data_IF_778220787236
#
_entry.id   IF_778220787236
#
_cell.length_a   1.000
_cell.length_b   1.000
_cell.length_c   1.000
_cell.angle_alpha   90.00
_cell.angle_beta   90.00
_cell.angle_gamma   90.00
#
_symmetry.space_group_name_H-M   'P 1'
#
loop_
_entity.id
_entity.type
_entity.pdbx_description
1 polymer ?
#
# COMPACT_ATOMS: atom_id res chain seq x y z
N UNK A 1 6.35 -13.77 -8.25
CA UNK A 1 5.09 -13.56 -7.69
C UNK A 1 5.65 -12.56 -7.04
N UNK A 2 4.80 -11.23 -6.60
CA UNK A 2 5.11 -10.38 -5.82
C UNK A 2 4.09 -10.66 -4.22
N UNK A 3 4.56 -11.53 -3.45
CA UNK A 3 3.75 -11.60 -2.18
C UNK A 3 4.61 -11.12 -1.06
N UNK A 4 4.11 -9.91 -0.76
CA UNK A 4 4.19 -8.51 0.14
C UNK A 4 3.74 -9.22 1.63
N UNK A 5 4.24 -8.52 2.81
CA UNK A 5 3.60 -8.56 4.26
C UNK A 5 2.03 -9.36 4.22
N UNK A 6 1.48 -8.06 3.45
CA UNK A 6 -0.59 -8.28 3.46
C UNK A 6 -0.42 -9.36 2.89
N UNK A 7 0.32 -10.36 1.72
CA UNK A 7 -0.55 -11.33 1.51
C UNK A 7 -0.10 -12.53 2.25
N UNK A 8 1.18 -12.32 2.71
CA UNK A 8 1.90 -13.34 3.49
C UNK A 8 0.67 -13.38 5.08
N UNK A 9 0.44 -12.16 5.02
CA UNK A 9 -0.98 -12.35 6.56
C UNK A 9 -2.59 -12.69 6.38
N UNK A 10 -2.78 -12.37 4.67
CA UNK A 10 -3.89 -12.47 4.55
C UNK A 10 -4.19 -13.93 4.08
N UNK A 11 -2.92 -14.71 4.19
CA UNK A 11 -2.85 -16.17 3.55
C UNK A 11 -3.04 -16.54 4.98
N UNK A 12 -2.40 -16.22 5.97
CA UNK A 12 -2.00 -16.65 7.33
C UNK A 12 -3.54 -16.58 8.49
N UNK A 13 -4.21 -15.64 7.72
CA UNK A 13 -5.55 -15.26 8.27
C UNK A 13 -7.05 -16.38 7.83
N UNK A 14 -6.48 -16.71 6.19
CA UNK A 14 -7.55 -18.09 6.06
C UNK A 14 -6.81 -19.18 6.09
N UNK A 15 -5.94 -19.65 6.52
CA UNK A 15 -5.29 -20.55 6.69
C UNK A 15 -5.62 -20.71 8.43
N UNK A 16 -5.58 -20.22 9.33
CA UNK A 16 -6.30 -20.25 10.60
C UNK A 16 -8.10 -20.26 10.61
N UNK A 17 -8.40 -19.76 9.91
CA UNK A 17 -10.01 -19.68 9.61
C UNK A 17 -10.12 -21.42 9.29
N UNK A 18 -9.91 -21.67 8.31
CA UNK A 18 -10.05 -23.11 8.16
C UNK A 18 -9.55 -24.21 8.99
N UNK A 19 -8.21 -24.06 9.75
CA UNK A 19 -7.68 -24.84 10.89
C UNK A 19 -9.25 -24.54 11.65
N UNK A 20 -10.08 -23.50 12.85
CA UNK A 20 -10.61 -23.85 13.24
C UNK A 20 -11.92 -24.42 12.66
N UNK A 21 -12.54 -24.44 11.59
CA UNK A 21 -13.32 -24.78 10.98
C UNK A 21 -13.55 -26.16 10.79
N UNK A 22 -12.56 -26.86 10.61
CA UNK A 22 -11.88 -28.15 10.95
C UNK A 22 -12.00 -28.48 12.08
N UNK A 23 -12.00 -28.10 13.01
CA UNK A 23 -11.90 -28.18 14.80
C UNK A 23 -10.34 -29.07 14.91
N UNK A 24 -9.50 -28.71 13.98
CA UNK A 24 -8.14 -28.64 14.51
C UNK A 24 -7.86 -27.95 15.70
N UNK A 25 -7.38 -29.22 16.34
CA UNK A 25 -7.50 -28.32 18.05
C UNK A 25 -6.67 -27.21 18.07
N UNK A 26 -7.18 -26.11 18.56
CA UNK A 26 -6.63 -24.80 18.24
C UNK A 26 -6.26 -24.35 19.56
N UNK A 27 -5.83 -24.80 20.18
CA UNK A 27 -5.05 -24.85 21.69
C UNK A 27 -3.62 -24.84 21.04
N UNK A 28 -3.26 -25.94 20.01
CA UNK A 28 -1.65 -25.56 19.54
C UNK A 28 -1.72 -24.56 18.52
N UNK A 29 -2.79 -23.83 18.27
CA UNK A 29 -3.11 -22.36 17.29
C UNK A 29 -3.07 -21.19 17.83
N UNK A 30 -3.80 -21.34 19.09
CA UNK A 30 -3.98 -19.84 19.86
C UNK A 30 -2.87 -19.04 19.98
N UNK A 31 -1.61 -20.16 19.73
CA UNK A 31 0.14 -19.76 20.01
C UNK A 31 -0.09 -18.66 18.77
N UNK A 32 -1.01 -18.98 17.31
CA UNK A 32 -0.78 -18.62 16.01
C UNK A 32 -1.64 -17.18 15.82
N UNK A 33 -2.58 -16.92 16.60
CA UNK A 33 -3.63 -15.59 16.37
C UNK A 33 -3.40 -14.48 17.51
N UNK A 34 -3.01 -14.86 19.03
CA UNK A 34 -3.25 -13.81 20.14
C UNK A 34 -2.21 -13.77 20.66
N UNK A 35 -1.61 -15.38 20.78
CA UNK A 35 0.05 -15.42 21.06
C UNK A 35 1.05 -14.98 19.59
N UNK A 36 0.77 -15.09 18.40
CA UNK A 36 1.96 -14.35 17.21
C UNK A 36 2.46 -13.01 17.50
N UNK A 37 1.87 -12.45 18.70
CA UNK A 37 2.82 -10.94 19.05
C UNK A 37 3.65 -11.32 20.62
N UNK A 38 3.90 -12.67 21.11
CA UNK A 38 4.05 -12.65 22.13
C UNK A 38 4.62 -14.12 22.76
N UNK A 39 4.70 -15.23 21.91
CA UNK A 39 4.90 -16.77 21.75
C UNK A 39 6.27 -16.63 21.40
N UNK A 40 7.14 -17.09 21.68
CA UNK A 40 9.06 -16.90 21.11
C UNK A 40 9.41 -18.45 19.95
N UNK A 41 8.34 -19.07 20.36
CA UNK A 41 8.63 -20.58 19.09
C UNK A 41 7.91 -20.77 18.30
N UNK A 42 6.53 -20.30 17.85
CA UNK A 42 5.63 -20.34 16.82
C UNK A 42 5.55 -19.25 15.87
N UNK A 43 5.98 -17.82 16.91
CA UNK A 43 6.50 -16.91 15.90
C UNK A 43 7.90 -17.01 15.04
N UNK A 44 9.13 -17.95 15.51
CA UNK A 44 10.15 -18.29 14.70
C UNK A 44 9.82 -18.84 13.23
N UNK A 45 9.01 -20.17 13.61
CA UNK A 45 9.19 -20.68 12.33
C UNK A 45 8.13 -20.03 11.09
N UNK A 46 6.99 -19.10 11.75
CA UNK A 46 6.22 -18.52 10.90
C UNK A 46 6.91 -17.39 10.43
N UNK A 47 7.79 -16.38 11.25
CA UNK A 47 9.11 -15.63 10.32
C UNK A 47 9.97 -16.10 9.77
N UNK A 48 10.33 -17.25 9.70
CA UNK A 48 11.13 -17.28 8.88
C UNK A 48 11.07 -17.77 7.40
N UNK A 49 9.53 -18.30 7.62
CA UNK A 49 8.70 -18.56 6.23
C UNK A 49 8.23 -17.26 5.99
N UNK A 50 7.98 -16.09 6.64
CA UNK A 50 7.52 -15.16 6.21
C UNK A 50 8.92 -14.05 5.43
N UNK A 51 9.99 -14.55 5.78
CA UNK A 51 11.26 -14.00 5.40
C UNK A 51 11.22 -14.55 3.82
N UNK A 52 11.34 -15.78 4.20
CA UNK A 52 11.91 -16.82 2.69
C UNK A 52 11.00 -16.15 1.92
N UNK A 53 9.58 -16.18 1.88
CA UNK A 53 8.27 -15.48 1.20
C UNK A 53 8.29 -14.05 0.67
N UNK A 54 8.86 -13.37 1.62
CA UNK A 54 8.66 -12.04 1.01
C UNK A 54 9.82 -11.14 0.78
N UNK A 55 11.02 -12.23 1.11
CA UNK A 55 12.58 -11.62 0.68
C UNK A 55 12.55 -11.45 -0.64
N UNK A 56 12.14 -11.85 -1.43
CA UNK A 56 11.69 -11.42 -3.17
C UNK A 56 11.47 -10.29 -3.71
N UNK A 57 10.17 -9.65 -3.04
CA UNK A 57 9.65 -8.32 -2.64
C UNK A 57 10.41 -7.19 -1.80
N UNK A 58 10.94 -7.74 -0.46
CA UNK A 58 12.12 -7.03 0.10
C UNK A 58 13.38 -6.54 -0.79
N UNK A 59 14.07 -7.19 -1.50
CA UNK A 59 15.34 -7.10 -2.55
C UNK A 59 14.79 -6.21 -3.51
N UNK A 60 13.65 -6.52 -4.13
CA UNK A 60 13.03 -5.43 -5.36
C UNK A 60 13.10 -4.00 -4.55
N UNK A 61 12.18 -3.99 -3.61
CA UNK A 61 11.75 -2.44 -3.08
C UNK A 61 12.82 -1.70 -2.29
N UNK A 62 14.12 -2.77 -1.97
CA UNK A 62 15.03 -1.93 -1.49
C UNK A 62 16.23 -1.66 -2.35
N UNK A 63 16.19 -2.46 -4.01
CA UNK A 63 16.99 -2.38 -5.25
C UNK A 63 16.06 -1.02 -5.54
N UNK A 64 14.92 -0.68 -5.63
CA UNK A 64 13.92 0.40 -6.07
C UNK A 64 14.47 1.70 -5.23
N UNK A 65 14.49 1.54 -4.24
CA UNK A 65 14.97 2.62 -3.22
C UNK A 65 16.25 3.20 -3.48
N UNK A 66 16.99 2.50 -4.00
CA UNK A 66 18.22 2.76 -4.34
C UNK A 66 18.38 3.49 -5.56
N UNK A 67 17.62 3.09 -6.19
CA UNK A 67 17.85 3.41 -7.58
C UNK A 67 16.35 4.85 -7.73
N UNK A 68 16.06 5.46 -6.77
CA UNK A 68 15.04 6.61 -6.64
C UNK A 68 16.15 7.71 -6.28
N UNK A 69 16.75 7.46 -5.15
CA UNK A 69 18.07 7.64 -4.67
C UNK A 69 19.48 7.62 -5.43
N UNK A 70 19.67 7.27 -6.55
CA UNK A 70 20.61 7.78 -7.59
C UNK A 70 20.65 8.20 -8.57
N UNK A 71 19.29 7.56 -9.08
CA UNK A 71 18.73 8.16 -10.10
C UNK A 71 18.35 9.29 -10.68
N UNK A 72 17.84 9.92 -9.32
CA UNK A 72 17.17 11.32 -9.54
C UNK A 72 15.17 10.86 -9.71
N UNK A 73 14.31 11.53 -8.89
CA UNK A 73 13.28 11.18 -9.42
C UNK A 73 12.80 11.81 -9.79
N UNK A 74 13.08 12.74 -10.90
CA UNK A 74 12.97 14.02 -11.70
C UNK A 74 12.72 12.75 -13.52
N UNK A 75 14.01 11.73 -13.18
CA UNK A 75 13.98 10.65 -13.98
C UNK A 75 12.96 9.81 -14.11
N UNK A 76 12.54 9.47 -12.74
CA UNK A 76 11.11 8.37 -12.91
C UNK A 76 10.05 9.29 -13.27
N UNK A 77 9.81 10.62 -12.79
CA UNK A 77 8.86 11.00 -13.45
C UNK A 77 8.62 11.11 -14.88
N UNK A 78 9.62 11.30 -15.60
CA UNK A 78 9.88 11.09 -17.52
C UNK A 78 9.55 9.82 -17.76
N UNK A 79 10.16 8.50 -17.31
CA UNK A 79 9.95 7.31 -17.34
C UNK A 79 8.06 7.21 -17.42
N UNK A 80 7.52 7.85 -16.22
CA UNK A 80 5.94 7.87 -16.05
C UNK A 80 5.45 8.50 -17.72
N UNK A 81 5.94 9.28 -18.35
CA UNK A 81 4.78 9.96 -19.39
C UNK A 81 5.11 11.67 -18.90
N UNK A 82 6.16 11.93 -17.81
CA UNK A 82 5.43 13.00 -17.55
C UNK A 82 3.69 13.45 -16.84
N UNK A 83 3.68 14.63 -16.95
CA UNK A 83 2.12 14.99 -16.48
C UNK A 83 0.89 14.96 -17.14
N UNK A 84 1.01 14.35 -18.14
CA UNK A 84 0.14 13.54 -19.16
C UNK A 84 -0.02 11.99 -19.24
N UNK A 85 1.60 11.09 -18.63
CA UNK A 85 1.43 9.88 -18.58
C UNK A 85 1.13 9.65 -16.67
N UNK A 86 1.38 10.63 -16.03
CA UNK A 86 1.04 10.14 -14.36
C UNK A 86 -0.59 10.94 -14.64
N UNK A 87 -1.53 11.86 -15.63
CA UNK A 87 -2.80 12.12 -15.54
C UNK A 87 -3.69 10.44 -16.14
N UNK A 88 -2.75 10.04 -16.70
CA UNK A 88 -3.19 8.95 -18.15
C UNK A 88 -3.72 7.98 -16.42
N UNK A 89 -2.24 7.56 -15.55
CA UNK A 89 -2.16 6.31 -14.78
C UNK A 89 -3.40 6.62 -13.68
N UNK A 90 -3.24 8.21 -12.95
CA UNK A 90 -4.72 8.21 -12.13
C UNK A 90 -5.56 8.11 -12.73
N UNK A 91 -5.99 8.30 -13.89
CA UNK A 91 -7.45 8.05 -14.59
C UNK A 91 -7.50 6.74 -14.27
N UNK A 92 -6.93 5.57 -14.64
CA UNK A 92 -6.81 4.65 -14.57
C UNK A 92 -7.31 4.01 -13.68
N UNK A 93 -6.39 4.12 -12.53
CA UNK A 93 -6.29 3.87 -11.39
C UNK A 93 -7.81 3.86 -10.55
N UNK A 94 -8.48 4.81 -10.87
CA UNK A 94 -9.77 4.82 -10.06
C UNK A 94 -10.88 3.65 -10.75
N UNK A 95 -10.67 3.55 -12.07
CA UNK A 95 -11.36 2.04 -12.45
C UNK A 95 -10.96 0.84 -11.99
N UNK A 96 -10.30 1.00 -10.90
CA UNK A 96 -9.58 0.01 -10.19
C UNK A 96 -10.19 -0.09 -8.43
N UNK A 97 -9.91 1.14 -8.63
CA UNK A 97 -10.39 1.87 -6.97
C UNK A 97 -12.11 1.55 -6.94
N UNK A 98 -12.73 2.12 -7.56
CA UNK A 98 -14.28 2.07 -8.04
C UNK A 98 -14.88 0.64 -7.89
N UNK A 99 -14.24 -0.16 -8.19
CA UNK A 99 -14.65 -2.14 -8.74
C UNK A 99 -14.01 -3.07 -7.37
N UNK A 100 -12.88 -2.04 -6.55
CA UNK A 100 -12.35 -2.72 -5.26
C UNK A 100 -13.37 -2.72 -4.04
N UNK A 101 -14.16 -3.85 -3.87
CA UNK A 101 -15.22 -3.08 -2.67
C UNK A 101 -14.45 -3.30 -1.17
N UNK A 102 -12.94 -3.46 -1.53
CA UNK A 102 -12.52 -3.12 0.06
C UNK A 102 -12.24 -1.76 0.39
N UNK A 103 -12.29 -1.30 -0.46
CA UNK A 103 -12.01 0.41 -0.52
C UNK A 103 -12.72 1.19 -1.15
N UNK A 104 -14.06 1.15 -2.15
CA UNK A 104 -14.46 1.89 -3.14
C UNK A 104 -15.58 2.95 -2.11
N UNK A 105 -15.90 2.59 -0.80
CA UNK A 105 -16.96 3.01 -0.18
C UNK A 105 -16.13 4.60 0.69
N UNK A 106 -14.98 4.63 0.58
CA UNK A 106 -14.03 6.01 0.95
C UNK A 106 -14.53 6.67 -0.11
N UNK A 107 -14.83 6.69 -1.27
CA UNK A 107 -14.81 7.38 -2.65
C UNK A 107 -16.22 7.67 -2.79
N UNK A 108 -17.28 6.82 -2.15
CA UNK A 108 -19.02 7.33 -2.64
C UNK A 108 -19.80 8.98 -2.31
N UNK A 109 -20.15 9.23 -3.47
CA UNK A 109 -20.31 10.50 -3.43
C UNK A 109 -19.62 11.90 -3.16
N UNK A 110 -17.94 11.04 -3.50
CA UNK A 110 -17.08 12.13 -3.69
C UNK A 110 -17.05 12.97 -5.02
N UNK A 111 -16.06 14.23 -5.90
CA UNK A 111 -16.45 14.72 -6.53
C UNK A 111 -14.94 13.96 -7.10
N UNK A 112 -14.67 12.77 -7.38
CA UNK A 112 -13.70 11.64 -8.36
C UNK A 112 -12.87 12.50 -9.06
N UNK A 113 -13.53 13.53 -9.96
CA UNK A 113 -12.62 14.22 -10.94
C UNK A 113 -11.91 15.33 -10.26
N UNK A 114 -12.48 16.20 -9.23
CA UNK A 114 -11.20 16.80 -8.05
C UNK A 114 -10.19 16.15 -7.92
N UNK A 115 -10.60 14.97 -7.19
CA UNK A 115 -9.52 13.66 -6.27
C UNK A 115 -8.50 13.97 -7.25
N UNK A 116 -8.86 12.94 -8.53
CA UNK A 116 -8.02 12.97 -9.81
C UNK A 116 -7.36 13.49 -9.81
N UNK A 117 -7.60 15.07 -10.10
CA UNK A 117 -6.67 16.30 -10.48
C UNK A 117 -6.06 16.55 -9.38
N UNK A 118 -6.13 16.32 -8.22
CA UNK A 118 -5.43 16.71 -7.16
C UNK A 118 -4.40 15.97 -6.52
N UNK A 119 -4.48 14.47 -6.77
CA UNK A 119 -3.68 13.23 -6.57
C UNK A 119 -2.46 13.46 -7.74
N UNK A 120 -3.37 13.77 -8.99
CA UNK A 120 -2.09 14.05 -10.26
C UNK A 120 -0.82 14.78 -9.89
N UNK A 121 -1.73 15.91 -9.51
CA UNK A 121 -0.56 17.27 -9.24
C UNK A 121 0.49 16.77 -7.93
N UNK A 122 -0.28 16.14 -6.97
CA UNK A 122 0.49 15.39 -5.42
C UNK A 122 1.73 14.37 -6.28
N UNK A 123 1.16 13.50 -7.06
CA UNK A 123 2.34 12.24 -7.45
C UNK A 123 3.03 12.71 -8.35
N UNK A 124 2.37 14.06 -9.10
CA UNK A 124 3.74 14.21 -10.02
C UNK A 124 5.04 14.94 -9.41
N UNK A 125 4.32 15.74 -8.45
CA UNK A 125 5.20 16.50 -7.13
C UNK A 125 6.29 15.52 -6.72
N UNK A 126 5.41 14.60 -5.89
CA UNK A 126 5.96 13.19 -4.99
C UNK A 126 7.28 12.58 -6.09
N UNK A 127 6.70 12.43 -7.33
CA UNK A 127 8.01 11.69 -8.43
C UNK A 127 8.63 12.35 -9.02
N UNK A 128 8.50 13.87 -8.49
CA UNK A 128 9.90 14.71 -9.02
C UNK A 128 9.73 15.72 -10.34
N UNK A 129 8.29 15.94 -10.48
CA UNK A 129 7.83 16.76 -11.42
C UNK A 129 8.09 18.23 -10.99
N UNK A 130 8.10 19.26 -12.02
CA UNK A 130 8.19 20.60 -11.45
C UNK A 130 7.19 21.19 -10.82
N UNK A 131 6.25 21.11 -10.67
CA UNK A 131 4.95 21.52 -10.05
C UNK A 131 4.81 21.11 -8.92
N UNK A 132 4.81 22.65 -7.89
CA UNK A 132 4.18 22.21 -6.32
C UNK A 132 2.89 22.11 -6.44
N UNK A 133 2.45 20.96 -5.67
CA UNK A 133 1.21 20.68 -4.82
C UNK A 133 0.70 21.84 -3.93
N UNK A 134 -0.40 22.13 -4.08
CA UNK A 134 -1.14 23.57 -3.35
C UNK A 134 -2.52 23.44 -2.48
N UNK A 135 -2.68 21.99 -2.63
CA UNK A 135 -3.63 21.58 -1.57
C UNK A 135 -3.67 21.18 0.19
N UNK A 136 -4.64 20.50 0.29
CA UNK A 136 -4.82 20.26 1.61
C UNK A 136 -3.60 19.25 2.18
N UNK A 137 -2.97 19.14 3.02
CA UNK A 137 -2.07 18.16 3.35
C UNK A 137 -2.69 16.92 3.82
N UNK A 138 -1.90 15.98 3.24
CA UNK A 138 -2.19 14.20 3.39
C UNK A 138 -2.87 14.11 4.71
N UNK A 139 -2.23 14.81 5.74
CA UNK A 139 -2.90 14.56 7.61
C UNK A 139 -4.37 14.86 7.03
N UNK A 140 -4.70 16.39 7.11
CA UNK A 140 -5.79 16.87 6.73
C UNK A 140 -6.98 16.29 5.86
N UNK A 141 -6.93 15.61 4.88
CA UNK A 141 -7.15 15.12 4.26
C UNK A 141 -7.37 13.67 4.61
N UNK A 142 -7.40 13.20 5.33
CA UNK A 142 -7.15 11.59 5.55
C UNK A 142 -7.68 11.73 7.24
N UNK A 143 -7.65 12.27 7.95
CA UNK A 143 -7.67 12.57 9.17
C UNK A 143 -9.47 11.67 9.68
N UNK A 144 -10.09 12.20 9.01
CA UNK A 144 -12.22 11.68 9.23
C UNK A 144 -11.83 10.07 8.76
N UNK A 145 -11.04 9.80 8.16
CA UNK A 145 -11.31 8.43 7.36
C UNK A 145 -10.64 7.47 8.16
N UNK A 146 -12.17 6.62 8.61
CA UNK A 146 -11.13 5.02 9.60
C UNK A 146 -10.63 4.22 8.70
N UNK A 147 -9.58 4.75 7.93
CA UNK A 147 -8.45 3.82 7.30
C UNK A 147 -7.39 3.21 7.86
N UNK A 148 -7.04 2.14 7.36
CA UNK A 148 -5.93 1.52 8.58
C UNK A 148 -5.02 1.06 7.28
N UNK A 149 -4.14 -0.27 7.67
CA UNK A 149 -2.48 -0.40 6.53
C UNK A 149 -3.43 -0.92 5.64
N UNK A 150 -4.51 -2.10 5.87
CA UNK A 150 -5.20 -2.79 5.03
C UNK A 150 -5.87 -2.33 3.95
N UNK A 151 -6.62 -0.80 4.12
CA UNK A 151 -6.83 0.28 3.21
C UNK A 151 -5.67 0.39 2.38
N UNK A 152 -5.22 0.80 3.23
CA UNK A 152 -3.85 1.34 2.19
C UNK A 152 -3.12 0.41 0.99
N UNK A 153 -2.96 -0.45 1.93
CA UNK A 153 -2.28 -1.79 0.86
C UNK A 153 -3.11 -2.04 -0.51
N UNK A 154 -4.55 -2.16 -0.14
CA UNK A 154 -5.52 -2.43 -1.24
C UNK A 154 -5.08 -1.41 -2.23
N UNK A 155 -5.20 -0.26 -2.06
CA UNK A 155 -5.06 0.92 -2.78
C UNK A 155 -3.59 0.80 -3.35
N UNK A 156 -2.82 0.63 -3.31
CA UNK A 156 -1.17 0.06 -3.56
C UNK A 156 -1.17 -0.93 -4.44
N UNK A 157 -1.89 -1.84 -4.07
CA UNK A 157 -2.75 -2.93 -5.21
C UNK A 157 -3.04 -2.29 -6.70
N UNK A 158 -4.42 -1.56 -6.38
CA UNK A 158 -4.48 -0.79 -7.52
C UNK A 158 -3.66 -0.35 -8.31
N UNK A 159 -2.42 1.06 -7.80
CA UNK A 159 -1.93 1.82 -8.20
C UNK A 159 -0.74 0.49 -8.86
N UNK A 160 -0.11 -0.55 -8.69
CA UNK A 160 0.82 -1.58 -9.54
C UNK A 160 -0.21 -1.90 -10.31
N UNK A 161 -1.43 -2.50 -10.59
CA UNK A 161 -2.40 -2.62 -11.61
C UNK A 161 -2.54 -1.54 -12.61
N UNK A 162 -2.45 -0.28 -12.49
CA UNK A 162 -2.94 0.69 -12.88
C UNK A 162 -1.65 1.37 -13.84
N UNK A 163 -0.37 0.96 -12.93
CA UNK A 163 0.66 1.52 -13.54
C UNK A 163 1.23 0.32 -14.66
N UNK A 164 1.10 -0.98 -14.39
CA UNK A 164 1.43 -1.99 -15.65
C UNK A 164 0.36 -2.36 -16.68
N UNK A 165 -1.01 -1.80 -16.50
CA UNK A 165 -2.36 -0.85 -17.93
C UNK A 165 -1.76 0.18 -18.64
N UNK A 166 -0.94 0.73 -18.20
CA UNK A 166 -0.01 2.05 -18.68
C UNK A 166 1.11 1.74 -19.00
N UNK A 167 1.36 0.44 -19.31
CA UNK A 167 2.63 0.14 -19.78
C UNK A 167 3.82 0.14 -19.05
N UNK A 168 4.13 0.55 -17.58
CA UNK A 168 5.37 0.49 -16.59
C UNK A 168 5.96 -0.64 -16.42
N UNK A 169 7.17 -0.69 -16.22
CA UNK A 169 7.80 -1.92 -16.33
C UNK A 169 7.80 -2.55 -15.10
N UNK A 170 8.22 -3.22 -13.91
CA UNK A 170 7.82 -4.05 -12.90
C UNK A 170 9.01 -3.33 -11.97
N UNK A 171 9.89 -2.53 -12.19
CA UNK A 171 11.31 -2.19 -11.57
C UNK A 171 10.56 -0.62 -11.37
N UNK A 172 9.96 0.14 -12.52
CA UNK A 172 9.66 1.38 -12.80
C UNK A 172 7.92 1.17 -11.49
N UNK A 173 7.59 0.45 -11.63
CA UNK A 173 6.43 0.12 -10.72
C UNK A 173 6.79 -0.17 -9.09
N UNK A 174 7.83 -1.00 -8.92
CA UNK A 174 8.41 -0.71 -7.38
C UNK A 174 8.99 0.57 -7.13
N UNK A 175 9.37 1.33 -8.59
CA UNK A 175 10.10 2.66 -7.56
C UNK A 175 8.95 3.24 -7.49
N UNK A 176 7.71 3.33 -8.25
CA UNK A 176 6.66 4.49 -7.78
C UNK A 176 5.80 3.94 -6.47
N UNK A 177 5.71 2.45 -6.67
CA UNK A 177 5.59 2.61 -4.91
C UNK A 177 6.33 2.62 -3.56
N UNK A 178 7.51 2.45 -4.10
CA UNK A 178 8.19 2.68 -3.04
C UNK A 178 7.94 4.37 -2.02
N UNK A 179 8.25 5.06 -3.37
CA UNK A 179 7.34 6.64 -3.63
C UNK A 179 6.12 6.79 -2.63
N UNK A 180 5.29 6.13 -3.09
CA UNK A 180 3.85 6.39 -2.09
C UNK A 180 3.88 5.89 -0.83
N UNK A 181 5.05 4.48 -0.61
CA UNK A 181 5.17 4.19 0.71
C UNK A 181 5.47 5.21 1.79
N UNK A 182 6.52 5.96 1.05
CA UNK A 182 6.93 6.87 2.07
C UNK A 182 6.16 8.04 2.67
N UNK A 183 5.19 7.98 2.39
CA UNK A 183 3.62 8.93 2.43
C UNK A 183 2.78 8.49 3.28
N UNK A 184 2.97 7.16 3.64
CA UNK A 184 2.06 6.05 4.65
C UNK A 184 1.79 6.78 5.71
N UNK A 185 2.80 7.51 6.48
CA UNK A 185 2.64 7.57 7.64
C UNK A 185 2.02 8.75 8.03
N UNK A 186 1.92 9.73 6.78
CA UNK A 186 1.18 10.98 6.81
C UNK A 186 -0.41 10.42 6.32
N UNK A 187 -0.31 9.60 5.85
CA UNK A 187 -1.94 8.94 5.72
C UNK A 187 -2.61 8.36 6.08
N UNK A 188 -1.73 7.24 7.26
CA UNK A 188 -2.62 6.43 8.08
C UNK A 188 -2.93 7.67 9.91
N UNK A 189 -2.77 8.44 9.59
CA UNK A 189 -2.62 9.37 11.02
C UNK A 189 -3.23 8.89 12.23
N UNK A 190 -2.76 8.51 13.15
CA UNK A 190 -3.18 7.35 14.20
C UNK A 190 -4.39 7.69 15.06
N UNK A 191 -5.45 6.78 14.63
CA UNK A 191 -6.74 6.46 15.34
C UNK A 191 -6.45 6.68 16.91
N UNK A 192 -5.15 7.13 17.50
CA UNK A 192 -5.19 6.29 19.00
C UNK A 192 -4.07 8.02 20.02
N UNK A 193 -4.44 9.24 19.04
CA UNK A 193 -3.96 10.22 19.45
C UNK A 193 -5.05 10.79 21.20
N UNK A 194 -6.43 10.26 20.92
CA UNK A 194 -7.29 10.84 22.22
C UNK A 194 -8.36 9.78 22.43
N UNK A 195 -7.90 8.69 23.01
CA UNK A 195 -8.24 7.97 24.34
C UNK A 195 -7.48 8.08 25.39
N UNK A 196 -7.59 9.47 26.13
CA UNK A 196 -7.50 9.85 27.51
C UNK A 196 -8.66 8.58 28.21
N UNK A 197 -8.77 7.50 28.82
CA UNK A 197 -9.09 7.02 29.86
C UNK A 197 -9.11 7.82 30.80
N UNK A 198 -10.37 8.82 31.21
CA UNK A 198 -10.69 9.85 32.32
C UNK A 198 -11.15 8.53 33.07
#
# INVERSE_FOLDING_TARGET
MNITNYHFDAILEVLTNAAREMKIDVDTIDDMTQEFKSSRRNSQVVNGIRSDVTIGCTVRMEAAKKKNETDGLDQLFMKLGGHEGISHFISHLYEFVERDNRINMFFEGSKLELIKKAQAAYISMLLGGSSEYNGRSLEEIHQTLAMTDFHLDCFLQCVQKSLKDCGATDDTTDEVVVRLESVRAAILHAHYSDVQFA
#
